data_IF_523909268860
#
_entry.id   IF_523909268860
#
_cell.length_a   1.000
_cell.length_b   1.000
_cell.length_c   1.000
_cell.angle_alpha   90.00
_cell.angle_beta   90.00
_cell.angle_gamma   90.00
#
_symmetry.space_group_name_H-M   'P 1'
#
loop_
_entity.id
_entity.type
_entity.pdbx_description
1 polymer ?
#
# COMPACT_ATOMS: atom_id res chain seq x y z
N UNK A 1 -23.65 9.06 43.12
CA UNK A 1 -22.89 9.56 42.15
C UNK A 1 -22.49 8.63 40.52
N UNK A 2 -23.34 8.46 39.60
CA UNK A 2 -22.54 7.94 38.17
C UNK A 2 -21.73 8.79 37.36
N UNK A 3 -20.88 8.61 37.20
CA UNK A 3 -19.93 9.43 35.90
C UNK A 3 -20.33 8.92 34.72
N UNK A 4 -21.08 9.79 33.75
CA UNK A 4 -21.66 9.95 32.82
C UNK A 4 -19.91 9.94 32.20
N UNK A 5 -19.68 8.68 31.02
CA UNK A 5 -18.69 8.60 30.48
C UNK A 5 -19.05 9.68 29.09
N UNK A 6 -18.90 11.12 29.13
CA UNK A 6 -19.14 11.16 27.87
C UNK A 6 -18.11 10.82 26.69
N UNK A 7 -18.48 10.34 25.85
CA UNK A 7 -17.94 9.58 24.46
C UNK A 7 -17.84 10.86 24.07
N UNK A 8 -16.76 11.52 24.20
CA UNK A 8 -15.85 12.85 23.35
C UNK A 8 -15.69 11.91 21.91
N UNK A 9 -16.56 12.07 21.32
CA UNK A 9 -16.25 11.96 19.88
C UNK A 9 -15.56 12.99 19.18
N UNK A 10 -14.10 12.86 19.40
CA UNK A 10 -13.60 13.66 18.91
C UNK A 10 -13.44 13.88 17.06
N UNK A 11 -14.65 14.20 17.16
CA UNK A 11 -14.56 14.49 15.11
C UNK A 11 -13.01 14.86 15.07
N UNK A 12 -12.14 13.98 14.52
CA UNK A 12 -10.55 14.35 13.56
C UNK A 12 -11.44 15.20 12.92
N UNK A 13 -11.21 16.67 12.56
CA UNK A 13 -11.26 17.35 11.76
C UNK A 13 -10.77 16.95 10.33
N UNK A 14 -10.57 16.29 9.14
CA UNK A 14 -10.33 16.15 7.74
C UNK A 14 -8.76 17.32 8.33
N UNK A 15 -9.18 18.36 8.31
CA UNK A 15 -7.88 19.66 8.68
C UNK A 15 -6.63 18.91 9.93
N UNK A 16 -7.03 18.19 11.03
CA UNK A 16 -6.23 18.19 11.98
C UNK A 16 -4.81 17.41 11.33
N UNK A 17 -4.82 16.47 10.25
CA UNK A 17 -3.99 16.38 9.44
C UNK A 17 -3.27 17.61 8.20
N UNK A 18 -3.35 18.44 8.36
CA UNK A 18 -3.57 19.67 7.56
C UNK A 18 -2.04 20.27 8.00
N UNK A 19 -1.73 20.35 8.92
CA UNK A 19 -0.49 20.45 9.35
C UNK A 19 0.83 19.79 9.81
N UNK A 20 0.57 18.39 9.67
CA UNK A 20 0.93 17.20 9.87
C UNK A 20 1.96 16.56 8.51
N UNK A 21 1.06 16.58 7.57
CA UNK A 21 1.28 15.39 6.24
C UNK A 21 1.58 16.58 5.12
N UNK A 22 1.47 17.80 5.17
CA UNK A 22 2.17 18.63 3.91
C UNK A 22 4.09 18.44 4.08
N UNK A 23 4.02 18.68 5.45
CA UNK A 23 5.85 18.80 5.73
C UNK A 23 6.43 17.33 5.68
N UNK A 24 5.90 16.46 5.88
CA UNK A 24 6.79 15.21 5.85
C UNK A 24 6.61 14.29 4.41
N UNK A 25 5.30 14.95 3.74
CA UNK A 25 4.92 13.94 2.21
C UNK A 25 6.20 14.83 1.47
N UNK A 26 6.46 16.23 1.67
CA UNK A 26 7.09 16.84 0.60
C UNK A 26 8.86 16.16 1.05
N UNK A 27 9.30 16.33 2.17
CA UNK A 27 10.66 15.47 2.12
C UNK A 27 10.89 14.04 1.69
N UNK A 28 10.04 13.17 1.61
CA UNK A 28 10.01 11.86 1.01
C UNK A 28 9.11 11.86 -0.33
N UNK A 29 9.23 11.62 -1.65
CA UNK A 29 8.49 12.04 -2.52
C UNK A 29 7.99 9.99 -3.19
N UNK A 30 8.42 9.40 -1.89
CA UNK A 30 7.72 8.10 -2.04
C UNK A 30 6.68 8.24 -1.29
N UNK A 31 6.57 8.81 0.06
CA UNK A 31 6.01 8.40 0.99
C UNK A 31 4.38 8.17 0.78
N UNK A 32 3.84 9.07 -0.08
CA UNK A 32 2.61 9.02 -0.34
C UNK A 32 2.16 7.65 -1.15
N UNK A 33 2.96 7.01 -2.10
CA UNK A 33 2.38 5.99 -2.88
C UNK A 33 2.85 4.88 -1.40
N UNK A 34 4.41 4.57 -0.84
CA UNK A 34 4.44 3.95 0.29
C UNK A 34 2.92 3.31 1.14
N UNK A 35 2.67 4.61 1.58
CA UNK A 35 1.47 4.93 2.92
C UNK A 35 0.74 4.62 2.30
N UNK A 36 -0.11 4.70 1.07
CA UNK A 36 -1.17 3.94 0.06
C UNK A 36 -1.34 2.33 0.14
N UNK A 37 0.61 1.96 -0.36
CA UNK A 37 0.91 0.38 -0.34
C UNK A 37 0.31 -0.26 1.16
N UNK A 38 0.75 0.52 2.13
CA UNK A 38 0.59 -0.12 3.67
C UNK A 38 -0.99 -0.28 4.00
N UNK A 39 -1.67 0.63 3.68
CA UNK A 39 -3.07 1.16 3.51
C UNK A 39 -3.90 -0.39 2.40
N UNK A 40 -3.72 -0.45 1.23
CA UNK A 40 -4.02 -1.66 0.69
C UNK A 40 -3.80 -3.22 1.65
N UNK A 41 -2.53 -2.78 1.89
CA UNK A 41 -1.68 -4.29 2.59
C UNK A 41 -2.86 -4.46 3.90
N UNK A 42 -3.18 -3.14 4.79
CA UNK A 42 -4.06 -3.94 6.06
C UNK A 42 -5.11 -3.69 5.14
N UNK A 43 -6.41 -3.53 4.17
CA UNK A 43 -7.17 -3.33 3.98
C UNK A 43 -7.65 -4.44 3.37
N UNK A 44 -6.76 -5.81 3.49
CA UNK A 44 -7.37 -7.06 3.26
C UNK A 44 -7.71 -7.47 4.39
N UNK A 45 -8.00 -6.82 5.72
CA UNK A 45 -8.99 -6.85 7.03
C UNK A 45 -9.24 -5.98 7.31
N UNK A 46 -8.70 -4.87 7.25
CA UNK A 46 -8.74 -3.23 7.61
C UNK A 46 -8.85 -3.09 9.32
N UNK A 47 -8.29 -4.10 9.83
CA UNK A 47 -7.84 -3.94 11.16
C UNK A 47 -6.95 -3.87 11.92
N UNK A 48 -5.58 -3.23 11.13
CA UNK A 48 -4.69 -2.66 11.96
C UNK A 48 -3.40 -3.69 12.01
N UNK A 49 -3.76 -4.38 11.64
CA UNK A 49 -2.64 -6.28 12.09
C UNK A 49 -1.41 -5.98 11.41
N UNK A 50 -1.29 -5.06 10.41
CA UNK A 50 -0.04 -5.05 9.44
C UNK A 50 0.85 -4.23 10.12
N UNK A 51 0.31 -3.57 11.31
CA UNK A 51 1.10 -2.71 12.52
C UNK A 51 1.82 -3.29 13.33
N UNK A 52 1.56 -4.32 13.95
CA UNK A 52 1.62 -5.10 14.87
C UNK A 52 3.08 -5.73 14.71
N UNK A 53 4.02 -5.77 15.68
CA UNK A 53 5.58 -6.00 15.70
C UNK A 53 5.75 -7.59 16.42
N UNK A 54 6.77 -8.09 15.74
CA UNK A 54 6.57 -9.82 16.46
C UNK A 54 6.66 -10.37 17.76
N UNK A 55 6.45 -10.59 18.10
CA UNK A 55 5.86 -11.12 19.95
C UNK A 55 6.27 -12.66 19.53
N UNK A 56 6.10 -12.91 21.71
CA UNK A 56 6.34 -14.57 21.20
C UNK A 56 4.85 -15.30 20.84
N UNK A 57 3.76 -14.69 20.88
CA UNK A 57 2.50 -14.96 20.85
C UNK A 57 1.83 -14.44 19.53
N UNK A 58 2.94 -13.69 18.52
CA UNK A 58 1.89 -13.06 17.64
C UNK A 58 3.23 -13.01 16.26
N UNK A 59 2.95 -13.67 15.37
CA UNK A 59 3.71 -13.62 14.02
C UNK A 59 3.42 -11.99 13.06
N UNK A 60 4.44 -11.28 13.04
CA UNK A 60 4.32 -9.93 12.50
C UNK A 60 3.83 -10.37 11.09
N UNK A 61 3.28 -9.74 10.24
CA UNK A 61 2.49 -9.22 9.05
C UNK A 61 4.01 -8.41 8.42
N UNK A 62 4.77 -7.76 8.88
CA UNK A 62 6.13 -6.81 8.12
C UNK A 62 6.71 -8.37 7.99
N UNK A 63 7.00 -9.23 8.36
CA UNK A 63 7.46 -10.05 7.98
C UNK A 63 6.90 -11.28 6.90
N UNK A 64 6.15 -10.90 6.62
CA UNK A 64 5.44 -11.39 5.40
C UNK A 64 5.66 -11.45 4.60
N UNK A 65 5.95 -12.67 3.50
CA UNK A 65 6.95 -12.66 2.02
C UNK A 65 6.79 -11.41 1.35
N UNK A 66 5.80 -10.84 1.16
CA UNK A 66 5.13 -9.48 0.01
C UNK A 66 5.44 -7.68 0.86
N UNK A 67 5.71 -8.52 2.27
CA UNK A 67 6.08 -7.23 3.27
C UNK A 67 7.28 -6.90 3.54
N UNK A 68 8.06 -8.31 4.07
CA UNK A 68 9.62 -8.44 4.32
C UNK A 68 10.35 -7.72 3.39
N UNK A 69 11.30 -6.59 4.10
CA UNK A 69 12.12 -5.73 3.42
C UNK A 69 11.35 -4.91 2.17
N UNK A 70 10.17 -4.96 2.14
CA UNK A 70 9.55 -4.13 1.01
C UNK A 70 8.21 -3.01 1.51
N UNK A 71 7.78 -3.69 2.68
CA UNK A 71 6.33 -2.49 2.79
C UNK A 71 7.35 -1.41 4.26
N UNK A 72 7.21 0.04 4.34
CA UNK A 72 7.61 0.73 4.71
C UNK A 72 7.10 1.97 5.01
N UNK A 73 7.49 2.90 5.72
CA UNK A 73 6.94 4.48 6.79
C UNK A 73 6.00 3.87 7.74
N UNK A 74 6.16 2.28 8.40
CA UNK A 74 5.10 2.41 9.49
C UNK A 74 5.29 3.01 11.07
N UNK A 75 6.52 4.03 10.67
CA UNK A 75 7.20 4.79 12.25
C UNK A 75 6.52 5.95 11.43
N UNK A 76 6.28 6.69 10.62
CA UNK A 76 5.15 7.66 10.29
C UNK A 76 3.63 7.53 11.02
N UNK A 77 3.55 6.08 10.85
CA UNK A 77 1.97 6.18 11.24
C UNK A 77 2.22 5.66 12.70
N UNK A 78 2.96 5.35 13.11
CA UNK A 78 3.57 5.30 14.77
C UNK A 78 3.30 7.06 15.21
N UNK A 79 4.33 7.71 14.75
CA UNK A 79 4.55 9.45 14.65
C UNK A 79 2.99 9.70 15.43
N UNK A 80 2.29 9.70 13.99
CA UNK A 80 0.88 10.42 13.97
C UNK A 80 0.19 9.61 15.12
N UNK A 81 0.24 8.45 15.51
CA UNK A 81 -0.16 7.78 16.28
C UNK A 81 -0.40 8.50 17.52
N UNK A 82 1.30 8.96 17.60
CA UNK A 82 1.55 8.79 19.29
C UNK A 82 1.09 10.57 19.51
N UNK A 83 1.41 11.23 18.48
CA UNK A 83 0.75 13.01 19.21
C UNK A 83 -1.05 13.16 18.96
N UNK A 84 -1.47 11.61 17.99
CA UNK A 84 -2.95 11.99 18.38
C UNK A 84 -3.09 11.56 19.95
N UNK A 85 -2.41 10.35 20.30
CA UNK A 85 -2.69 9.64 22.03
C UNK A 85 -2.45 10.74 23.12
N UNK A 86 -1.29 12.13 23.00
CA UNK A 86 -0.78 12.81 23.63
C UNK A 86 -2.00 14.03 23.47
N UNK A 87 -2.27 14.42 22.18
CA UNK A 87 -3.16 15.68 22.34
C UNK A 87 -4.31 14.59 22.98
N UNK A 88 -4.98 13.56 22.64
CA UNK A 88 -5.97 13.28 23.72
C UNK A 88 -5.92 12.62 24.58
N UNK A 89 -4.80 12.98 25.51
CA UNK A 89 -4.37 12.25 27.14
C UNK A 89 -4.42 11.05 26.88
N UNK A 90 -4.86 10.00 26.59
CA UNK A 90 -5.23 8.63 26.38
C UNK A 90 -4.90 7.96 24.80
N UNK A 91 -4.50 6.41 25.17
CA UNK A 91 -4.19 5.51 23.71
C UNK A 91 -6.23 6.09 23.32
N UNK A 92 -6.11 6.26 22.04
CA UNK A 92 -7.75 6.18 21.34
C UNK A 92 -7.40 5.48 20.17
N UNK A 93 -8.70 4.80 19.75
CA UNK A 93 -8.15 3.77 18.89
C UNK A 93 -9.04 4.28 17.83
N UNK A 94 -8.75 4.58 16.58
CA UNK A 94 -9.44 5.27 15.46
C UNK A 94 -10.41 4.30 14.68
N UNK A 95 -11.72 4.38 14.75
CA UNK A 95 -13.06 3.88 13.99
C UNK A 95 -12.46 4.70 12.77
N UNK A 96 -11.07 5.09 12.05
CA UNK A 96 -11.15 5.75 11.01
C UNK A 96 -12.04 4.78 9.33
N UNK A 97 -13.24 5.36 9.25
CA UNK A 97 -13.61 5.04 7.95
C UNK A 97 -13.08 6.26 6.88
N UNK A 98 -11.86 5.94 6.15
CA UNK A 98 -11.49 6.68 5.69
C UNK A 98 -12.16 7.12 3.64
N UNK A 99 -12.89 8.07 3.95
CA UNK A 99 -13.85 8.28 2.65
C UNK A 99 -12.57 9.39 1.99
N UNK A 100 -11.96 8.31 0.92
CA UNK A 100 -11.34 8.69 -0.53
C UNK A 100 -11.75 10.21 -1.43
N UNK A 101 -11.40 10.71 -1.87
CA UNK A 101 -11.37 11.38 -3.12
C UNK A 101 -11.76 10.80 -4.44
N UNK A 102 -13.15 11.22 -4.92
CA UNK A 102 -13.39 10.28 -5.74
C UNK A 102 -12.63 11.23 -7.39
N UNK A 103 -11.67 9.97 -7.99
CA UNK A 103 -11.51 10.27 -9.21
C UNK A 103 -11.96 9.91 -10.57
N UNK A 104 -11.61 10.55 -11.90
CA UNK A 104 -11.66 10.15 -12.58
C UNK A 104 -10.93 8.94 -13.47
N UNK A 105 -11.22 8.16 -13.57
CA UNK A 105 -9.93 6.69 -14.21
C UNK A 105 -10.06 6.87 -16.08
N UNK A 106 -9.13 7.28 -16.72
CA UNK A 106 -8.88 7.24 -18.06
C UNK A 106 -8.93 5.45 -18.44
N UNK A 107 -9.91 5.24 -19.18
CA UNK A 107 -10.08 3.75 -19.45
C UNK A 107 -9.57 4.01 -20.85
N UNK A 108 -9.10 2.57 -21.75
CA UNK A 108 -9.15 1.98 -22.78
C UNK A 108 -7.24 0.77 -22.62
N UNK A 109 -6.80 0.54 -21.57
CA UNK A 109 -6.24 -0.47 -21.73
C UNK A 109 -7.01 -2.04 -22.36
N UNK A 110 -6.45 -2.57 -23.16
CA UNK A 110 -6.40 -3.97 -23.50
C UNK A 110 -6.43 -5.26 -22.99
N UNK A 111 -7.21 -6.03 -22.30
CA UNK A 111 -6.71 -7.00 -21.39
C UNK A 111 -6.31 -8.00 -22.09
N UNK A 112 -5.50 -8.65 -21.92
CA UNK A 112 -4.90 -10.24 -21.81
C UNK A 112 -5.77 -11.31 -22.07
N UNK A 113 -5.61 -12.13 -22.61
CA UNK A 113 -7.29 -12.78 -23.38
C UNK A 113 -6.86 -14.32 -21.82
N UNK A 114 -5.93 -14.26 -20.92
CA UNK A 114 -5.63 -15.53 -20.57
C UNK A 114 -4.78 -15.28 -19.53
N UNK A 115 -4.91 -14.93 -18.25
CA UNK A 115 -3.50 -15.48 -17.57
C UNK A 115 -4.58 -16.42 -15.86
N UNK A 116 -3.97 -17.77 -15.53
CA UNK A 116 -4.64 -18.07 -14.58
C UNK A 116 -4.03 -17.11 -13.30
N UNK A 117 -3.46 -16.42 -13.24
CA UNK A 117 -3.38 -15.32 -12.19
C UNK A 117 -4.49 -14.38 -12.01
N UNK A 118 -4.62 -14.17 -12.80
CA UNK A 118 -5.52 -12.83 -13.31
C UNK A 118 -7.10 -13.33 -12.62
N UNK A 119 -7.59 -14.78 -12.98
CA UNK A 119 -8.24 -15.03 -11.82
C UNK A 119 -7.86 -14.91 -10.51
N UNK A 120 -7.05 -15.77 -10.01
CA UNK A 120 -7.09 -15.71 -8.68
C UNK A 120 -6.71 -13.92 -8.14
N UNK A 121 -6.35 -12.99 -8.65
CA UNK A 121 -6.29 -12.09 -8.69
C UNK A 121 -7.62 -11.66 -8.45
N UNK A 122 -8.85 -11.55 -9.66
CA UNK A 122 -10.03 -11.40 -9.39
C UNK A 122 -10.83 -12.27 -8.08
N UNK A 123 -10.87 -13.26 -7.73
CA UNK A 123 -10.84 -13.68 -6.65
C UNK A 123 -10.61 -13.35 -5.60
N UNK A 124 -9.46 -12.93 -5.31
CA UNK A 124 -8.68 -12.45 -3.80
C UNK A 124 -9.43 -10.92 -3.80
N UNK A 125 -9.94 -10.25 -4.70
CA UNK A 125 -10.46 -9.01 -4.73
C UNK A 125 -12.28 -8.62 -3.85
N UNK A 126 -12.34 -10.18 -4.92
CA UNK A 126 -13.61 -10.60 -4.21
C UNK A 126 -14.46 -11.14 -2.83
N UNK A 127 -12.95 -11.20 -2.20
CA UNK A 127 -13.12 -12.08 -0.88
C UNK A 127 -13.14 -10.57 -0.20
N UNK A 128 -12.85 -9.35 -0.53
CA UNK A 128 -12.43 -8.46 -0.13
C UNK A 128 -14.18 -7.24 -0.25
N UNK A 129 -14.94 -7.94 -0.88
CA UNK A 129 -16.27 -7.36 -1.35
C UNK A 129 -15.84 -6.52 -2.61
N UNK A 130 -14.69 -5.78 -2.93
CA UNK A 130 -14.42 -5.58 -4.06
C UNK A 130 -14.44 -5.91 -5.96
N UNK A 131 -15.18 -5.64 -6.90
CA UNK A 131 -15.09 -5.95 -8.18
C UNK A 131 -14.25 -5.38 -9.29
N UNK A 132 -14.32 -5.96 -10.08
CA UNK A 132 -12.96 -5.93 -11.45
C UNK A 132 -13.28 -4.39 -11.87
N UNK A 133 -13.80 -3.74 -11.59
CA UNK A 133 -13.53 -2.31 -12.21
C UNK A 133 -12.61 -1.87 -10.46
N UNK A 134 -13.34 -2.08 -9.70
CA UNK A 134 -12.16 -1.76 -7.97
C UNK A 134 -11.07 -2.27 -8.56
N UNK A 135 -10.57 -3.68 -9.00
CA UNK A 135 -9.27 -4.26 -8.95
C UNK A 135 -8.66 -3.16 -10.36
N UNK A 136 -9.44 -2.91 -11.20
CA UNK A 136 -8.90 -2.19 -12.30
C UNK A 136 -7.98 -0.75 -11.70
N UNK A 137 -8.90 0.01 -10.46
CA UNK A 137 -8.62 1.28 -10.30
C UNK A 137 -7.65 1.14 -9.48
N UNK A 138 -7.83 0.26 -8.45
CA UNK A 138 -6.81 -0.03 -7.30
C UNK A 138 -5.28 -0.01 -8.23
N UNK A 139 -5.46 -1.06 -9.27
CA UNK A 139 -3.98 -1.50 -9.66
C UNK A 139 -3.82 -0.38 -10.26
N UNK A 140 -4.14 1.17 -10.59
CA UNK A 140 -3.56 2.42 -11.28
C UNK A 140 -2.76 3.00 -9.99
N UNK A 141 -2.63 2.69 -8.72
CA UNK A 141 -1.63 3.09 -7.59
C UNK A 141 -0.20 3.05 -8.40
N UNK A 142 -0.33 1.73 -8.91
CA UNK A 142 1.02 1.40 -9.57
C UNK A 142 2.03 2.57 -10.93
N UNK A 143 0.95 3.20 -10.82
CA UNK A 143 2.04 4.46 -11.16
C UNK A 143 2.60 5.25 -10.65
N UNK A 144 2.15 5.38 -9.01
CA UNK A 144 2.70 6.05 -7.86
C UNK A 144 3.64 4.58 -7.54
N UNK A 145 5.18 5.25 -7.55
CA UNK A 145 6.07 4.21 -6.51
C UNK A 145 7.12 3.54 -7.45
N UNK A 146 8.19 2.68 -6.66
CA UNK A 146 8.89 2.23 -7.28
C UNK A 146 8.91 0.58 -6.61
N UNK A 147 9.83 -0.50 -7.89
CA UNK A 147 9.31 -1.76 -7.55
C UNK A 147 11.33 -2.59 -7.56
N UNK A 148 10.94 -3.17 -6.46
CA UNK A 148 12.19 -4.01 -6.45
C UNK A 148 12.73 -4.77 -7.79
N UNK A 149 13.55 -5.15 -8.12
CA UNK A 149 14.45 -5.71 -9.30
C UNK A 149 13.73 -7.32 -9.10
N UNK A 150 13.63 -8.13 -7.71
CA UNK A 150 13.13 -9.45 -8.17
C UNK A 150 11.55 -9.47 -7.92
N UNK A 151 10.78 -8.68 -8.31
CA UNK A 151 9.52 -8.56 -8.67
C UNK A 151 8.88 -8.82 -9.69
N UNK A 152 9.96 -8.40 -10.67
CA UNK A 152 9.55 -8.25 -12.12
C UNK A 152 11.09 -8.61 -12.85
N UNK A 153 11.85 -9.30 -12.16
CA UNK A 153 12.96 -9.86 -12.86
C UNK A 153 12.63 -11.18 -13.81
N UNK A 154 12.19 -11.97 -13.71
CA UNK A 154 11.76 -13.52 -13.88
C UNK A 154 11.31 -12.67 -15.66
N UNK A 155 10.08 -12.27 -15.05
CA UNK A 155 9.13 -11.41 -16.67
C UNK A 155 9.93 -11.33 -17.64
N UNK A 156 10.64 -10.32 -17.33
CA UNK A 156 11.55 -10.07 -18.56
C UNK A 156 13.04 -10.23 -18.49
N UNK A 157 13.08 -11.25 -18.74
CA UNK A 157 14.27 -12.19 -18.93
C UNK A 157 13.80 -13.81 -19.41
N UNK A 158 12.75 -13.96 -18.76
CA UNK A 158 11.92 -15.32 -19.44
C UNK A 158 10.74 -15.35 -20.07
N UNK A 159 9.60 -14.83 -20.18
CA UNK A 159 8.39 -14.23 -20.47
C UNK A 159 8.37 -13.57 -21.68
N UNK A 160 9.15 -13.36 -22.82
CA UNK A 160 9.08 -12.85 -24.04
C UNK A 160 7.16 -12.86 -24.77
N UNK A 161 6.83 -13.67 -24.23
CA UNK A 161 5.16 -13.63 -24.96
C UNK A 161 4.27 -12.95 -23.85
N UNK A 162 4.78 -12.37 -23.20
CA UNK A 162 3.74 -11.45 -22.13
C UNK A 162 4.17 -10.20 -22.13
N UNK A 163 5.61 -9.76 -22.06
CA UNK A 163 6.05 -9.08 -21.97
C UNK A 163 6.75 -8.30 -23.56
N UNK A 164 6.71 -7.01 -23.98
CA UNK A 164 7.41 -6.48 -25.07
C UNK A 164 8.53 -6.40 -25.18
N UNK A 165 9.29 -6.93 -25.92
CA UNK A 165 10.67 -6.80 -26.03
C UNK A 165 11.17 -5.54 -26.10
N UNK A 166 11.07 -4.38 -26.33
CA UNK A 166 11.28 -3.49 -26.15
C UNK A 166 11.54 -3.09 -25.22
N UNK A 167 10.21 -3.24 -24.23
CA UNK A 167 10.12 -2.79 -22.64
C UNK A 167 11.32 -3.73 -21.91
N UNK A 168 11.04 -4.77 -22.14
CA UNK A 168 11.96 -5.89 -21.38
C UNK A 168 13.55 -5.68 -21.39
N UNK A 169 13.97 -5.00 -22.80
CA UNK A 169 15.57 -4.55 -22.92
C UNK A 169 15.38 -3.32 -22.17
N UNK A 170 14.41 -2.20 -22.16
CA UNK A 170 14.81 -0.89 -21.32
C UNK A 170 14.59 -1.44 -20.20
N UNK A 171 14.78 -1.94 -19.76
CA UNK A 171 14.23 -2.80 -17.90
C UNK A 171 15.91 -3.61 -17.58
N UNK A 172 15.93 -4.27 -18.49
CA UNK A 172 17.43 -5.12 -18.47
C UNK A 172 18.88 -4.21 -18.32
N UNK A 173 18.10 -3.14 -18.98
CA UNK A 173 19.48 -2.41 -19.07
C UNK A 173 19.76 -1.93 -17.45
N UNK A 174 19.44 -1.98 -16.69
CA UNK A 174 19.19 -1.43 -15.34
C UNK A 174 19.17 -2.39 -14.39
N UNK A 175 17.82 -3.34 -14.51
CA UNK A 175 17.81 -4.74 -13.73
C UNK A 175 18.54 -5.99 -14.40
N UNK A 176 19.84 -6.34 -13.77
CA UNK A 176 21.15 -7.62 -14.51
C UNK A 176 20.29 -9.24 -14.09
N UNK A 177 20.19 -9.83 -14.57
CA UNK A 177 19.94 -11.35 -14.24
C UNK A 177 20.00 -11.92 -12.96
N UNK A 178 21.18 -11.04 -11.95
CA UNK A 178 21.19 -11.71 -10.66
C UNK A 178 21.58 -10.36 -10.11
N UNK A 179 21.60 -10.06 -8.87
CA UNK A 179 22.38 -9.43 -7.91
C UNK A 179 21.19 -7.99 -7.66
N UNK A 180 21.78 -6.70 -7.21
CA UNK A 180 21.19 -5.93 -7.27
C UNK A 180 19.75 -5.68 -6.65
N UNK A 181 19.31 -6.83 -5.84
CA UNK A 181 17.61 -7.02 -5.46
C UNK A 181 16.86 -5.91 -4.80
N UNK A 182 17.88 -5.21 -3.97
CA UNK A 182 17.47 -3.66 -3.04
C UNK A 182 17.11 -2.75 -4.17
N UNK A 183 17.77 -2.66 -5.66
CA UNK A 183 17.57 -1.62 -6.31
C UNK A 183 16.23 -1.33 -6.86
N UNK A 184 15.67 -0.45 -7.15
CA UNK A 184 13.91 0.03 -7.33
C UNK A 184 14.43 1.13 -9.08
N UNK A 185 13.16 0.38 -9.42
CA UNK A 185 12.69 0.79 -10.59
C UNK A 185 11.53 1.32 -10.79
N UNK A 186 11.07 2.58 -11.42
CA UNK A 186 9.49 3.32 -11.59
C UNK A 186 9.02 1.87 -12.92
N UNK A 187 7.30 1.57 -12.04
CA UNK A 187 6.90 0.81 -12.64
C UNK A 187 6.01 1.02 -14.05
N UNK A 188 6.59 2.42 -14.75
CA UNK A 188 6.18 2.93 -16.06
C UNK A 188 7.10 2.19 -17.25
#
# INVERSE_FOLDING_TARGET
MFCLASIAFLDLSYDFYDDICPQTIRQERRMGASLLRLHFHDCFGCDASIFLDQMTTIDSEKTAHDNNNSAREFEVIDRIKAEIDKVCGRPVVSCAKLHGPTWEVELGRRDSTTNKDLLALIDNFKKQGLDEKDLVALSSVHTLGFTQYPTFRNEIYNEATIIDSTFASQKQANCPRSGGDSNLAVDQ
#
